data_IF_557923673624
#
_entry.id   IF_557923673624
#
_cell.length_a   1.000
_cell.length_b   1.000
_cell.length_c   1.000
_cell.angle_alpha   90.00
_cell.angle_beta   90.00
_cell.angle_gamma   90.00
#
_symmetry.space_group_name_H-M   'P 1'
#
loop_
_entity.id
_entity.type
_entity.pdbx_description
1 polymer ?
#
# COMPACT_ATOMS: atom_id res chain seq x y z
N UNK A 1 -39.89 80.40 15.53
CA UNK A 1 -39.85 78.97 16.10
C UNK A 1 -39.99 78.46 15.03
N UNK A 2 -38.27 77.55 14.94
CA UNK A 2 -38.36 76.34 14.12
C UNK A 2 -38.11 76.26 12.97
N UNK A 3 -36.71 76.35 12.41
CA UNK A 3 -35.75 75.56 11.26
C UNK A 3 -36.38 74.33 10.98
N UNK A 4 -36.67 74.04 9.24
CA UNK A 4 -36.41 73.05 8.98
C UNK A 4 -37.29 73.43 7.58
N UNK A 5 -36.37 72.59 6.39
CA UNK A 5 -35.27 71.99 6.14
C UNK A 5 -35.15 71.69 4.65
N UNK A 6 -33.73 71.71 4.12
CA UNK A 6 -33.18 72.04 2.65
C UNK A 6 -33.78 70.64 1.63
N UNK A 7 -34.42 71.08 0.62
CA UNK A 7 -33.69 70.16 -0.60
C UNK A 7 -33.36 68.64 -0.66
N UNK A 8 -33.86 67.53 -1.20
CA UNK A 8 -33.52 67.12 -2.52
C UNK A 8 -34.68 66.05 -3.21
N UNK A 9 -34.39 66.21 -4.87
CA UNK A 9 -34.80 65.42 -5.39
C UNK A 9 -34.41 63.78 -5.46
N UNK A 10 -35.08 62.91 -5.44
CA UNK A 10 -34.76 61.28 -5.63
C UNK A 10 -35.65 60.96 -6.83
N UNK A 11 -34.69 60.52 -7.54
CA UNK A 11 -34.26 59.67 -9.25
C UNK A 11 -34.18 58.45 -8.52
N UNK A 12 -35.12 57.60 -9.10
CA UNK A 12 -35.60 56.17 -8.96
C UNK A 12 -34.08 55.53 -10.23
N UNK A 13 -32.83 55.36 -9.54
CA UNK A 13 -32.57 54.36 -10.39
C UNK A 13 -32.78 52.90 -10.30
N UNK A 14 -33.52 52.23 -10.64
CA UNK A 14 -33.34 50.63 -10.35
C UNK A 14 -32.36 50.16 -11.35
N UNK A 15 -31.32 49.36 -10.54
CA UNK A 15 -30.29 48.52 -10.89
C UNK A 15 -30.89 47.04 -10.93
N UNK A 16 -30.96 46.73 -11.86
CA UNK A 16 -31.02 45.04 -12.44
C UNK A 16 -29.80 44.30 -12.09
N UNK A 17 -29.41 43.91 -10.83
CA UNK A 17 -28.41 42.72 -10.87
C UNK A 17 -28.69 41.67 -11.49
N UNK A 18 -28.32 41.11 -12.56
CA UNK A 18 -28.24 39.91 -13.03
C UNK A 18 -26.95 39.69 -12.67
N UNK A 19 -27.58 38.29 -11.28
CA UNK A 19 -26.85 37.09 -11.03
C UNK A 19 -26.39 36.07 -12.42
N UNK A 20 -25.22 36.45 -12.78
CA UNK A 20 -24.71 35.20 -13.78
C UNK A 20 -24.29 34.41 -12.57
N UNK A 21 -24.97 33.08 -12.41
CA UNK A 21 -24.05 31.50 -11.42
C UNK A 21 -23.07 31.38 -12.55
N UNK A 22 -21.87 31.17 -11.90
CA UNK A 22 -20.80 29.94 -12.66
C UNK A 22 -21.27 29.04 -12.56
N UNK A 23 -21.86 28.39 -13.33
CA UNK A 23 -22.33 27.26 -13.78
C UNK A 23 -20.60 26.14 -13.82
N UNK A 24 -20.43 25.70 -12.42
CA UNK A 24 -19.21 24.58 -12.05
C UNK A 24 -19.75 23.74 -12.81
N UNK A 25 -18.94 23.27 -14.02
CA UNK A 25 -18.86 22.64 -15.14
C UNK A 25 -18.24 21.51 -14.15
N UNK A 26 -18.99 20.36 -13.81
CA UNK A 26 -18.21 19.62 -13.02
C UNK A 26 -17.26 19.07 -13.77
N UNK A 27 -15.80 18.31 -13.17
CA UNK A 27 -15.02 17.92 -13.88
C UNK A 27 -14.81 16.43 -14.71
N UNK A 28 -14.95 16.24 -16.17
CA UNK A 28 -15.24 15.71 -17.02
C UNK A 28 -15.30 14.23 -15.77
N UNK A 29 -16.14 13.40 -16.33
CA UNK A 29 -16.06 11.90 -15.64
C UNK A 29 -15.31 10.94 -16.44
N UNK A 30 -14.36 11.13 -15.40
CA UNK A 30 -13.20 10.45 -15.68
C UNK A 30 -13.35 8.98 -16.31
N UNK A 31 -12.69 8.24 -17.66
CA UNK A 31 -13.38 7.03 -18.04
C UNK A 31 -12.43 5.93 -16.92
N UNK A 32 -13.30 4.72 -16.28
CA UNK A 32 -12.97 4.02 -15.34
C UNK A 32 -11.65 3.14 -15.99
N UNK A 33 -10.70 3.45 -15.10
CA UNK A 33 -9.56 2.70 -15.71
C UNK A 33 -9.62 0.67 -15.52
N UNK A 34 -8.97 0.07 -15.98
CA UNK A 34 -9.26 -1.31 -16.23
C UNK A 34 -8.80 -1.99 -14.54
N UNK A 35 -8.07 -1.43 -14.06
CA UNK A 35 -7.58 -1.52 -12.42
C UNK A 35 -7.02 -0.65 -11.82
N UNK A 36 -6.57 -0.88 -10.97
CA UNK A 36 -5.44 0.31 -9.59
C UNK A 36 -4.48 0.66 -11.18
N UNK A 37 -4.14 2.11 -10.31
CA UNK A 37 -3.62 2.59 -11.29
C UNK A 37 -2.57 3.91 -10.29
N UNK A 38 -1.47 4.63 -10.22
CA UNK A 38 -0.68 5.38 -10.03
C UNK A 38 -0.82 6.62 -10.26
N UNK A 39 -1.20 8.22 -10.02
CA UNK A 39 -1.10 9.18 -10.22
C UNK A 39 -0.49 9.71 -9.09
N UNK A 40 0.74 10.11 -9.47
CA UNK A 40 1.50 11.34 -8.67
C UNK A 40 1.71 11.01 -7.44
N UNK A 41 2.10 10.58 -6.10
CA UNK A 41 2.01 10.30 -5.31
C UNK A 41 0.93 9.41 -4.28
N UNK A 42 -0.24 8.93 -4.86
CA UNK A 42 -1.59 8.31 -4.71
C UNK A 42 -1.55 7.02 -5.74
N UNK A 43 -2.08 6.22 -5.00
CA UNK A 43 -2.29 5.22 -5.60
C UNK A 43 -4.35 5.50 -5.88
N UNK A 44 -4.80 5.21 -6.53
CA UNK A 44 -6.66 5.11 -7.61
C UNK A 44 -6.67 3.85 -7.68
N UNK A 45 -7.97 3.76 -6.84
CA UNK A 45 -8.58 2.44 -7.81
C UNK A 45 -9.33 2.60 -9.05
N UNK A 46 -9.84 1.73 -9.58
CA UNK A 46 -10.79 1.79 -11.08
C UNK A 46 -11.54 2.18 -11.22
N UNK A 47 -12.01 3.19 -10.15
CA UNK A 47 -13.08 4.17 -10.31
C UNK A 47 -12.24 5.41 -10.50
N UNK A 48 -11.08 5.50 -9.99
CA UNK A 48 -10.25 6.91 -9.78
C UNK A 48 -9.97 7.59 -8.69
N UNK A 49 -10.59 6.46 -7.43
CA UNK A 49 -10.92 7.00 -6.00
C UNK A 49 -9.48 7.10 -5.55
N UNK A 50 -9.03 8.08 -4.72
CA UNK A 50 -7.65 7.68 -3.93
C UNK A 50 -7.94 6.27 -2.50
N UNK A 51 -7.14 5.67 -3.28
CA UNK A 51 -7.19 4.09 -1.97
C UNK A 51 -6.20 4.13 -1.28
N UNK A 52 -6.10 4.17 0.55
CA UNK A 52 -4.73 4.12 1.34
C UNK A 52 -5.30 3.01 2.07
N UNK A 53 -4.33 2.30 1.92
CA UNK A 53 -4.04 0.91 2.49
C UNK A 53 -4.59 1.22 3.90
N UNK A 54 -5.08 -0.09 4.42
CA UNK A 54 -5.33 -0.45 5.62
C UNK A 54 -5.55 -1.67 6.20
N UNK A 55 -4.29 -2.53 6.68
CA UNK A 55 -4.36 -3.59 6.35
C UNK A 55 -2.91 -4.55 7.02
N UNK A 56 -2.93 -5.74 6.85
CA UNK A 56 -2.28 -6.36 7.19
C UNK A 56 -1.46 -7.66 6.28
N UNK A 57 -0.42 -8.05 6.93
CA UNK A 57 0.78 -9.42 5.95
C UNK A 57 -0.66 -10.49 6.19
N UNK A 58 -0.20 -11.46 5.78
CA UNK A 58 -1.31 -13.17 5.96
C UNK A 58 -0.23 -14.24 5.49
N UNK A 59 0.44 -14.99 6.04
CA UNK A 59 1.15 -16.12 5.83
C UNK A 59 0.63 -17.09 4.76
N UNK A 60 -0.24 -17.10 3.76
CA UNK A 60 -0.35 -17.98 2.88
C UNK A 60 0.29 -19.36 2.46
N UNK A 61 1.19 -18.84 1.78
CA UNK A 61 2.23 -20.22 1.54
C UNK A 61 2.32 -20.76 2.46
N UNK A 62 2.36 -20.22 3.50
CA UNK A 62 3.01 -21.39 4.66
C UNK A 62 1.80 -22.10 5.78
N UNK A 63 1.07 -21.14 5.84
CA UNK A 63 -0.61 -21.85 6.53
C UNK A 63 -1.60 -21.51 5.41
N UNK A 64 -1.97 -22.38 4.48
CA UNK A 64 -2.98 -22.30 3.60
C UNK A 64 -4.41 -21.72 4.03
N UNK A 65 -4.51 -23.27 4.96
CA UNK A 65 -6.17 -23.45 5.23
C UNK A 65 -6.64 -22.16 6.56
N UNK A 66 -5.24 -21.83 7.56
CA UNK A 66 -5.69 -21.22 8.91
C UNK A 66 -5.24 -19.83 8.24
N UNK A 67 -4.12 -19.19 7.45
CA UNK A 67 -4.53 -17.91 6.52
C UNK A 67 -5.66 -17.78 5.84
N UNK A 68 -6.30 -18.98 4.72
CA UNK A 68 -7.65 -18.92 4.15
C UNK A 68 -8.60 -18.40 5.01
N UNK A 69 -9.15 -18.79 6.02
CA UNK A 69 -9.80 -18.80 7.13
C UNK A 69 -9.63 -17.63 7.94
N UNK A 70 -8.85 -16.97 8.45
CA UNK A 70 -8.69 -15.73 8.98
C UNK A 70 -8.70 -14.57 7.96
N UNK A 71 -8.93 -14.82 6.89
CA UNK A 71 -9.74 -13.48 6.00
C UNK A 71 -10.48 -12.92 6.37
N UNK A 72 -11.87 -13.67 7.38
CA UNK A 72 -12.63 -13.68 7.59
C UNK A 72 -12.64 -12.23 8.65
N UNK A 73 -11.81 -13.05 9.78
CA UNK A 73 -11.69 -11.99 10.87
C UNK A 73 -10.86 -10.75 10.57
N UNK A 74 -9.84 -10.90 9.78
CA UNK A 74 -8.83 -9.55 9.08
C UNK A 74 -10.30 -8.71 8.58
N UNK A 75 -11.08 -9.27 7.70
CA UNK A 75 -12.16 -8.37 6.85
C UNK A 75 -12.94 -7.72 8.07
N UNK A 76 -13.49 -8.49 8.88
CA UNK A 76 -14.58 -8.24 10.03
C UNK A 76 -14.04 -7.17 10.90
N UNK A 77 -12.53 -7.32 11.16
CA UNK A 77 -12.04 -6.13 11.66
C UNK A 77 -11.88 -4.83 11.24
N UNK A 78 -12.44 -4.64 9.79
CA UNK A 78 -12.28 -3.17 9.39
C UNK A 78 -11.42 -3.21 7.99
N UNK A 79 -10.36 -4.92 8.11
CA UNK A 79 -9.23 -4.13 6.78
C UNK A 79 -9.37 -3.96 5.80
N UNK A 80 -9.04 -3.24 4.72
CA UNK A 80 -9.47 -2.88 3.39
C UNK A 80 -8.02 -3.71 2.31
N UNK A 81 -7.13 -3.55 2.91
CA UNK A 81 -5.93 -4.63 2.07
C UNK A 81 -5.30 -5.72 3.34
N UNK A 82 -4.93 -7.04 2.28
CA UNK A 82 -4.22 -7.92 2.89
C UNK A 82 -3.14 -8.07 2.14
N UNK A 83 -1.44 -8.40 2.08
CA UNK A 83 -0.85 -8.34 1.56
C UNK A 83 -0.71 -10.07 1.92
N UNK A 84 -0.37 -10.88 1.03
CA UNK A 84 -0.91 -12.39 0.73
C UNK A 84 0.81 -12.78 0.95
N UNK A 85 1.55 -13.40 1.38
CA UNK A 85 3.00 -14.06 1.56
C UNK A 85 2.29 -15.45 0.53
N UNK A 86 3.25 -15.32 -0.58
CA UNK A 86 3.19 -16.45 -1.44
C UNK A 86 4.57 -16.72 -2.04
N UNK A 87 4.54 -17.60 -2.80
CA UNK A 87 5.92 -17.90 -3.79
C UNK A 87 5.55 -18.64 -4.80
N UNK A 88 6.65 -19.04 -5.29
CA UNK A 88 6.67 -19.41 -6.57
C UNK A 88 5.86 -21.33 -7.11
N UNK A 89 5.92 -21.52 -5.47
CA UNK A 89 6.02 -22.89 -5.97
C UNK A 89 3.53 -22.97 -5.61
N UNK A 90 3.27 -22.18 -5.33
CA UNK A 90 2.28 -21.91 -5.15
C UNK A 90 1.29 -22.23 -6.40
N UNK A 91 0.23 -22.54 -6.63
CA UNK A 91 -1.06 -22.88 -7.75
C UNK A 91 -1.47 -21.63 -8.40
N UNK A 92 -1.72 -21.25 -9.24
CA UNK A 92 -2.61 -20.56 -10.01
C UNK A 92 -3.88 -20.45 -9.47
N UNK A 93 -4.59 -22.04 -9.45
CA UNK A 93 -6.00 -22.13 -8.84
C UNK A 93 -6.16 -21.63 -7.88
N UNK A 94 -5.23 -21.85 -6.94
CA UNK A 94 -5.37 -21.83 -5.13
C UNK A 94 -5.11 -20.06 -4.87
N UNK A 95 -4.41 -19.29 -5.88
CA UNK A 95 -3.92 -18.06 -5.82
C UNK A 95 -5.36 -17.18 -5.93
N UNK A 96 -6.55 -17.94 -7.16
CA UNK A 96 -7.38 -17.23 -7.84
C UNK A 96 -8.53 -17.44 -6.36
N UNK A 97 -8.78 -18.66 -6.01
CA UNK A 97 -9.21 -18.95 -4.80
C UNK A 97 -9.21 -17.45 -3.74
N UNK A 98 -7.91 -17.55 -3.77
CA UNK A 98 -7.46 -16.56 -2.67
C UNK A 98 -7.83 -15.04 -2.61
N UNK A 99 -7.67 -14.92 -3.77
CA UNK A 99 -8.27 -13.56 -4.89
C UNK A 99 -9.71 -13.20 -4.62
N UNK A 100 -10.57 -14.60 -4.85
CA UNK A 100 -11.77 -14.56 -5.04
C UNK A 100 -12.44 -14.25 -3.45
N UNK A 101 -11.28 -14.69 -2.30
CA UNK A 101 -12.28 -14.42 -1.09
C UNK A 101 -11.86 -13.37 -0.51
N UNK A 102 -10.64 -12.71 -0.97
CA UNK A 102 -10.75 -11.12 -0.70
C UNK A 102 -11.60 -10.04 -1.48
N UNK A 103 -11.78 -10.53 -2.71
CA UNK A 103 -13.11 -10.01 -3.04
C UNK A 103 -14.12 -9.67 -2.81
N UNK A 104 -14.73 -10.87 -2.24
CA UNK A 104 -16.21 -11.53 -1.68
C UNK A 104 -16.18 -10.60 0.00
N UNK A 105 -14.70 -10.63 0.51
CA UNK A 105 -15.00 -9.90 1.84
C UNK A 105 -14.83 -8.46 1.74
N UNK A 106 -14.67 -7.93 0.55
CA UNK A 106 -14.68 -6.00 -0.20
C UNK A 106 -13.01 -5.82 0.55
N UNK A 107 -12.05 -6.93 0.78
CA UNK A 107 -10.58 -6.28 0.88
C UNK A 107 -9.86 -6.81 -0.79
N UNK A 108 -8.75 -5.70 -0.98
CA UNK A 108 -7.77 -5.55 -1.96
C UNK A 108 -6.62 -6.27 -1.38
N UNK A 109 -6.20 -7.20 -2.46
CA UNK A 109 -4.88 -8.02 -2.27
C UNK A 109 -3.73 -7.77 -3.11
N UNK A 110 -2.91 -7.57 -2.14
CA UNK A 110 -1.52 -7.61 -2.53
C UNK A 110 -0.85 -8.44 -2.75
N UNK A 111 -0.46 -9.41 -3.66
CA UNK A 111 0.34 -10.89 -4.09
C UNK A 111 1.95 -10.08 -3.81
N UNK A 112 2.55 -11.26 -2.94
CA UNK A 112 4.11 -11.09 -2.59
C UNK A 112 4.90 -12.00 -3.32
N UNK A 113 5.96 -12.60 -3.81
CA UNK A 113 6.71 -13.65 -3.65
C UNK A 113 8.09 -13.31 -3.00
N UNK A 114 7.61 -14.79 -1.87
CA UNK A 114 8.87 -14.57 -0.52
C UNK A 114 10.12 -15.19 -1.00
N UNK A 115 10.14 -16.26 -1.98
CA UNK A 115 11.29 -16.83 -2.36
C UNK A 115 13.02 -16.13 -2.35
N UNK A 116 12.90 -14.80 -2.56
CA UNK A 116 13.73 -14.14 -2.69
C UNK A 116 14.50 -13.17 -1.55
N UNK A 117 14.05 -12.89 -0.62
CA UNK A 117 14.13 -12.28 0.61
C UNK A 117 15.55 -12.27 1.27
N UNK A 118 15.98 -10.65 1.02
CA UNK A 118 17.34 -10.32 1.37
C UNK A 118 18.56 -10.91 0.35
N UNK A 119 17.84 -11.50 -0.74
CA UNK A 119 18.99 -11.54 -1.67
C UNK A 119 19.74 -10.68 -2.41
N UNK A 120 20.58 -10.78 -3.42
CA UNK A 120 21.22 -9.45 -4.24
C UNK A 120 21.05 -9.94 -5.33
N UNK A 121 20.87 -11.31 -5.68
CA UNK A 121 20.31 -12.37 -7.14
C UNK A 121 19.68 -11.44 -7.67
N UNK A 122 20.41 -10.40 -8.81
CA UNK A 122 19.22 -9.52 -9.72
C UNK A 122 18.65 -11.06 -10.74
N UNK A 123 19.06 -12.29 -11.30
CA UNK A 123 18.10 -12.98 -11.86
C UNK A 123 17.30 -13.86 -11.02
N UNK A 124 17.39 -13.82 -9.87
CA UNK A 124 16.35 -14.90 -9.08
C UNK A 124 15.29 -13.91 -8.76
N UNK A 125 15.28 -12.32 -9.31
CA UNK A 125 14.56 -11.12 -9.06
C UNK A 125 13.46 -11.30 -10.06
N UNK A 126 14.80 -11.45 -11.32
CA UNK A 126 13.57 -11.68 -12.64
C UNK A 126 12.93 -12.92 -12.84
N UNK A 127 13.29 -13.85 -11.97
CA UNK A 127 12.69 -15.03 -11.70
C UNK A 127 10.98 -14.60 -11.15
N UNK A 128 10.69 -13.98 -10.63
CA UNK A 128 9.77 -13.57 -9.57
C UNK A 128 8.98 -12.99 -10.67
N UNK A 129 9.66 -12.00 -11.52
CA UNK A 129 8.62 -11.67 -12.71
C UNK A 129 8.53 -12.82 -13.73
N UNK A 130 9.18 -13.55 -13.68
CA UNK A 130 8.53 -14.38 -14.78
C UNK A 130 7.51 -15.31 -14.15
N UNK A 131 7.48 -15.76 -12.92
CA UNK A 131 6.35 -16.37 -12.25
C UNK A 131 4.89 -15.58 -12.37
N UNK A 132 5.23 -14.53 -12.03
CA UNK A 132 4.02 -13.68 -12.42
C UNK A 132 3.58 -13.37 -14.06
N UNK A 133 3.97 -13.88 -14.75
CA UNK A 133 3.89 -13.64 -16.16
C UNK A 133 4.06 -14.93 -16.87
N UNK A 134 3.80 -16.25 -16.40
CA UNK A 134 3.29 -17.55 -16.75
C UNK A 134 1.57 -17.33 -16.92
N UNK A 135 1.63 -17.84 -18.20
CA UNK A 135 0.10 -18.47 -18.68
C UNK A 135 -0.95 -18.34 -17.86
N UNK A 136 -1.28 -19.09 -16.66
CA UNK A 136 -1.44 -19.67 -15.34
C UNK A 136 -1.93 -18.64 -14.50
N UNK A 137 -0.90 -17.81 -14.39
CA UNK A 137 -1.02 -17.09 -13.05
C UNK A 137 -1.30 -15.59 -13.33
N UNK A 138 -0.87 -15.02 -14.80
CA UNK A 138 -1.36 -13.83 -15.59
C UNK A 138 -2.53 -13.75 -15.69
N UNK A 139 -3.45 -14.92 -16.10
CA UNK A 139 -4.47 -15.10 -16.12
C UNK A 139 -5.27 -14.79 -15.56
N UNK A 140 -5.23 -15.06 -13.73
CA UNK A 140 -5.34 -14.47 -12.86
C UNK A 140 -5.04 -13.11 -11.83
N UNK A 141 -3.98 -13.01 -12.09
CA UNK A 141 -4.08 -11.37 -12.30
C UNK A 141 -4.27 -10.54 -12.90
N UNK A 142 -5.20 -10.61 -14.28
CA UNK A 142 -5.51 -9.71 -15.28
C UNK A 142 -7.08 -9.97 -15.43
N UNK A 143 -7.46 -11.01 -14.97
CA UNK A 143 -8.68 -10.88 -14.45
C UNK A 143 -9.38 -10.54 -13.35
N UNK A 144 -8.20 -9.64 -12.52
CA UNK A 144 -8.45 -9.06 -11.15
C UNK A 144 -7.72 -7.82 -11.36
N UNK A 145 -7.47 -6.88 -12.35
CA UNK A 145 -6.81 -6.32 -12.07
C UNK A 145 -7.44 -4.82 -11.20
N UNK A 146 -8.29 -5.15 -10.73
CA UNK A 146 -9.65 -3.75 -10.31
C UNK A 146 -9.63 -4.39 -8.69
N UNK A 147 -8.78 -5.18 -7.99
CA UNK A 147 -8.89 -6.05 -6.75
C UNK A 147 -7.66 -6.38 -6.51
N UNK A 148 -5.90 -6.48 -7.30
CA UNK A 148 -4.99 -7.19 -6.91
C UNK A 148 -3.76 -6.35 -7.26
N UNK A 149 -2.70 -6.07 -6.54
CA UNK A 149 -1.39 -5.29 -6.68
C UNK A 149 -0.83 -6.42 -6.77
N UNK A 150 0.48 -6.28 -7.82
CA UNK A 150 1.40 -7.42 -7.86
C UNK A 150 2.85 -6.73 -7.29
N UNK A 151 3.57 -7.22 -5.95
CA UNK A 151 4.40 -6.80 -5.24
C UNK A 151 5.55 -7.83 -5.86
N UNK A 152 6.45 -7.10 -6.51
CA UNK A 152 7.17 -8.63 -7.69
C UNK A 152 7.86 -9.35 -6.25
N UNK A 153 8.67 -8.86 -5.56
CA UNK A 153 9.47 -9.91 -4.47
C UNK A 153 9.72 -9.34 -3.35
N UNK A 154 9.35 -9.87 -2.23
CA UNK A 154 9.61 -9.45 -0.75
C UNK A 154 10.91 -8.94 -0.68
N UNK A 155 11.59 -7.56 -0.40
CA UNK A 155 12.75 -7.44 0.30
C UNK A 155 14.09 -7.93 -0.98
N UNK A 156 13.81 -7.93 -2.00
CA UNK A 156 15.10 -8.40 -2.50
C UNK A 156 15.98 -7.02 -2.43
N UNK A 157 16.92 -7.33 -2.12
CA UNK A 157 18.11 -6.68 -2.15
C UNK A 157 18.38 -6.54 -0.31
N UNK A 158 19.94 -7.42 -0.03
CA UNK A 158 20.14 -6.88 1.34
C UNK A 158 21.10 -5.62 1.57
N UNK A 159 21.86 -5.34 2.60
CA UNK A 159 22.29 -4.18 3.35
C UNK A 159 23.33 -3.44 2.42
N UNK A 160 23.80 -4.64 1.16
CA UNK A 160 24.89 -4.09 0.89
C UNK A 160 24.74 -3.65 -0.95
N UNK A 161 23.60 -4.05 -1.27
CA UNK A 161 23.17 -4.02 -2.50
C UNK A 161 23.17 -2.36 -2.74
N UNK A 162 23.92 -1.98 -4.15
CA UNK A 162 24.00 -0.28 -4.85
C UNK A 162 22.34 -0.20 -5.15
N UNK A 163 22.24 1.00 -4.70
CA UNK A 163 21.06 2.12 -5.42
C UNK A 163 20.63 1.48 -7.04
N UNK A 164 21.91 1.65 -7.97
CA UNK A 164 22.06 1.40 -9.28
C UNK A 164 21.65 -0.21 -9.53
N UNK A 165 22.23 -1.25 -8.52
CA UNK A 165 21.76 -2.52 -8.90
C UNK A 165 20.97 -2.78 -8.29
N UNK A 166 19.86 -2.33 -7.58
CA UNK A 166 18.73 -2.06 -7.23
C UNK A 166 17.63 -1.62 -8.53
N UNK A 167 17.99 -0.84 -9.22
CA UNK A 167 17.32 0.07 -10.05
C UNK A 167 17.58 -0.77 -11.21
N UNK A 168 18.38 -1.39 -11.79
CA UNK A 168 18.81 -2.36 -12.69
C UNK A 168 18.46 -3.10 -13.22
N UNK A 169 18.04 -3.85 -11.74
CA UNK A 169 17.49 -5.61 -11.76
C UNK A 169 15.91 -4.79 -11.69
N UNK A 170 15.24 -4.50 -10.98
CA UNK A 170 14.23 -4.08 -11.36
C UNK A 170 13.64 -2.88 -12.71
N UNK A 171 14.37 -2.08 -13.54
CA UNK A 171 13.91 -2.36 -14.93
C UNK A 171 13.77 -3.56 -15.44
N UNK A 172 14.96 -4.44 -15.05
CA UNK A 172 14.52 -5.35 -16.17
C UNK A 172 13.54 -6.53 -15.62
N UNK A 173 12.93 -7.03 -14.28
CA UNK A 173 11.91 -7.15 -13.64
C UNK A 173 10.61 -6.45 -14.11
N UNK A 174 10.44 -5.35 -14.28
CA UNK A 174 9.50 -4.29 -14.83
C UNK A 174 9.45 -4.79 -16.22
N UNK A 175 10.14 -4.68 -17.37
CA UNK A 175 10.25 -5.27 -18.76
C UNK A 175 9.76 -6.94 -18.63
N UNK A 176 10.22 -7.54 -18.20
CA UNK A 176 9.63 -9.20 -18.05
C UNK A 176 8.15 -9.02 -17.73
N UNK A 177 7.66 -8.38 -16.54
CA UNK A 177 6.12 -8.54 -16.41
C UNK A 177 5.16 -7.48 -17.82
N UNK A 178 5.89 -6.46 -18.25
CA UNK A 178 5.03 -5.78 -19.09
C UNK A 178 4.74 -6.70 -20.32
N UNK A 179 6.05 -6.98 -21.08
CA UNK A 179 6.32 -7.94 -22.00
C UNK A 179 5.43 -9.31 -21.65
N UNK A 180 5.41 -9.56 -20.58
CA UNK A 180 4.82 -10.93 -20.35
C UNK A 180 3.16 -10.88 -20.56
N UNK A 181 2.53 -9.20 -20.25
CA UNK A 181 1.64 -8.77 -20.56
C UNK A 181 0.81 -8.79 -19.03
N UNK A 182 0.90 -8.74 -18.10
CA UNK A 182 0.53 -8.15 -16.76
C UNK A 182 0.22 -6.47 -16.60
N UNK A 183 -0.93 -6.39 -16.42
CA UNK A 183 -1.57 -4.94 -16.50
C UNK A 183 -1.59 -4.07 -15.01
N UNK A 184 -1.54 -5.16 -14.26
CA UNK A 184 -1.75 -4.67 -12.45
C UNK A 184 -0.78 -3.64 -11.96
N UNK A 185 -1.00 -2.82 -11.45
CA UNK A 185 -0.22 -2.07 -10.92
C UNK A 185 1.24 -2.70 -10.17
N UNK A 186 1.96 -2.61 -10.28
CA UNK A 186 3.52 -3.08 -9.88
C UNK A 186 3.63 -1.97 -8.01
N UNK A 187 4.10 -2.81 -7.09
CA UNK A 187 4.87 -3.07 -6.19
C UNK A 187 6.28 -2.99 -5.90
N UNK A 188 6.89 -2.10 -5.64
CA UNK A 188 8.65 -2.23 -5.48
C UNK A 188 8.60 -1.94 -3.93
N UNK A 189 9.60 -3.14 -3.13
CA UNK A 189 10.35 -2.91 -2.07
C UNK A 189 11.84 -2.77 -2.41
N UNK A 190 11.90 -1.19 -1.29
CA UNK A 190 13.46 -1.02 -1.23
C UNK A 190 14.10 -2.18 -0.86
N UNK A 191 15.25 -1.88 -0.71
CA UNK A 191 16.89 -2.65 -0.64
C UNK A 191 17.00 -2.89 0.87
N UNK A 192 17.94 -3.49 1.62
CA UNK A 192 18.26 -3.51 2.77
C UNK A 192 17.30 -4.17 3.58
N UNK A 193 16.79 -5.44 3.10
CA UNK A 193 15.73 -5.96 3.01
C UNK A 193 14.33 -4.89 3.81
N UNK A 194 14.15 -4.41 2.48
CA UNK A 194 12.90 -3.77 2.84
C UNK A 194 13.10 -1.88 3.50
N UNK A 195 14.10 -1.92 3.93
CA UNK A 195 14.50 -0.92 5.21
C UNK A 195 15.01 0.05 4.72
N UNK A 196 15.89 0.05 3.38
CA UNK A 196 16.16 1.18 2.73
C UNK A 196 15.66 1.82 1.82
N UNK A 197 15.06 3.16 2.30
CA UNK A 197 14.34 3.98 1.59
C UNK A 197 15.52 4.62 0.12
N UNK A 198 16.51 4.89 0.24
CA UNK A 198 17.74 5.27 -0.29
C UNK A 198 17.61 5.23 -1.55
N UNK A 199 17.10 3.97 -2.40
CA UNK A 199 17.27 3.77 -3.93
C UNK A 199 15.83 4.05 -4.37
N UNK A 200 14.81 4.51 -3.97
CA UNK A 200 13.41 4.45 -4.33
C UNK A 200 13.35 6.21 -4.24
N UNK A 201 14.33 6.97 -3.26
CA UNK A 201 14.46 8.18 -3.69
C UNK A 201 15.31 8.92 -4.67
N UNK A 202 16.46 7.68 -4.93
CA UNK A 202 17.34 8.18 -6.01
C UNK A 202 16.88 8.08 -7.38
N UNK A 203 16.29 6.72 -7.52
CA UNK A 203 15.72 5.88 -8.73
C UNK A 203 14.17 5.56 -8.86
N UNK A 204 13.44 6.11 -7.60
CA UNK A 204 11.85 5.52 -8.06
C UNK A 204 11.28 6.73 -9.06
N UNK A 205 11.25 7.51 -9.51
CA UNK A 205 11.14 8.30 -10.41
C UNK A 205 11.60 7.68 -11.75
N UNK A 206 13.21 7.59 -11.97
CA UNK A 206 13.63 6.56 -12.72
C UNK A 206 12.87 5.01 -13.49
N UNK A 207 12.28 4.00 -12.07
CA UNK A 207 11.78 2.88 -12.78
C UNK A 207 9.84 3.03 -12.76
N UNK A 208 9.39 4.70 -12.22
CA UNK A 208 8.37 4.99 -12.70
C UNK A 208 7.36 5.27 -14.43
N UNK A 209 8.93 6.07 -14.82
CA UNK A 209 9.46 6.18 -15.98
C UNK A 209 9.50 5.23 -16.96
N UNK A 210 10.22 4.05 -16.20
CA UNK A 210 10.42 3.18 -17.36
C UNK A 210 9.74 2.13 -17.36
N UNK A 211 8.42 2.07 -16.61
CA UNK A 211 7.30 1.37 -17.00
C UNK A 211 6.55 2.02 -17.48
N UNK A 212 6.18 1.52 -19.17
CA UNK A 212 5.54 1.92 -19.96
C UNK A 212 3.50 2.37 -19.57
N UNK A 213 3.40 1.44 -18.71
CA UNK A 213 1.98 2.00 -18.25
C UNK A 213 2.11 3.45 -17.04
N UNK A 214 3.38 3.60 -16.35
CA UNK A 214 3.80 4.34 -15.30
C UNK A 214 3.06 4.41 -13.90
N UNK A 215 2.73 3.09 -13.95
CA UNK A 215 2.15 1.90 -12.98
C UNK A 215 2.70 1.69 -11.83
N UNK A 216 3.74 1.87 -11.22
CA UNK A 216 4.81 0.90 -10.53
C UNK A 216 4.61 2.76 -9.08
N UNK A 217 4.47 1.72 -7.94
CA UNK A 217 4.66 2.06 -6.44
C UNK A 217 5.53 1.53 -5.45
N UNK A 218 5.78 1.96 -4.24
CA UNK A 218 7.33 1.86 -3.22
C UNK A 218 6.79 1.09 -2.38
N UNK A 219 6.94 0.59 -1.71
CA UNK A 219 7.13 -0.13 -0.16
C UNK A 219 8.35 0.35 0.37
N UNK A 220 8.22 0.43 1.70
CA UNK A 220 8.90 0.35 2.68
C UNK A 220 8.45 -0.62 4.24
N UNK A 221 9.62 -1.24 4.29
CA UNK A 221 9.45 -1.78 6.01
C UNK A 221 10.10 -1.67 6.98
N UNK A 222 9.38 -1.25 8.00
CA UNK A 222 9.52 -0.59 9.05
C UNK A 222 10.37 -1.16 10.42
N UNK A 223 11.62 -1.88 10.27
CA UNK A 223 11.97 -2.49 11.49
C UNK A 223 13.13 -1.97 12.50
N UNK A 224 14.10 -2.35 12.84
CA UNK A 224 15.52 -2.12 13.45
C UNK A 224 15.64 -0.99 12.54
N UNK A 225 15.88 -0.56 11.79
CA UNK A 225 16.65 0.59 11.03
C UNK A 225 15.88 2.15 10.88
N UNK A 226 14.63 1.19 11.43
CA UNK A 226 13.81 2.53 11.71
C UNK A 226 13.20 3.29 13.05
N UNK A 227 14.37 2.94 13.88
CA UNK A 227 14.39 3.10 15.28
C UNK A 227 14.07 4.50 15.84
N UNK A 228 14.68 5.21 15.03
CA UNK A 228 13.96 6.56 15.37
C UNK A 228 13.42 7.53 14.44
N UNK A 229 11.88 7.88 15.47
CA UNK A 229 10.85 8.35 14.60
C UNK A 229 10.61 8.89 14.23
N UNK A 230 11.71 10.29 14.33
CA UNK A 230 11.54 11.58 13.68
C UNK A 230 11.77 10.97 12.22
N UNK A 231 12.50 10.10 12.28
CA UNK A 231 12.79 9.66 10.32
C UNK A 231 11.90 8.92 9.90
N UNK A 232 10.68 8.59 10.46
CA UNK A 232 9.29 8.22 10.15
C UNK A 232 9.16 9.34 8.79
N UNK A 233 8.12 9.79 9.39
CA UNK A 233 7.82 11.39 9.01
C UNK A 233 8.61 11.98 7.90
N UNK A 234 9.31 12.07 8.13
CA UNK A 234 10.72 13.26 7.08
C UNK A 234 11.09 12.47 6.01
N UNK A 235 11.44 11.18 6.02
CA UNK A 235 11.37 10.02 4.49
C UNK A 235 10.44 9.67 3.85
N UNK A 236 9.23 9.39 4.93
CA UNK A 236 7.63 8.95 3.82
C UNK A 236 7.26 10.74 2.97
N UNK A 237 7.70 11.72 4.03
CA UNK A 237 7.10 13.23 2.96
C UNK A 237 8.68 13.40 1.84
N UNK A 238 9.85 13.07 2.07
CA UNK A 238 10.74 13.05 1.18
C UNK A 238 10.38 12.37 -0.08
N UNK A 239 9.68 11.09 -0.13
CA UNK A 239 9.46 9.84 -1.27
C UNK A 239 7.90 10.71 -1.98
N UNK A 240 7.49 11.37 -0.76
CA UNK A 240 6.05 12.27 -1.50
C UNK A 240 6.37 13.07 -2.00
N UNK A 241 7.08 14.32 -2.22
CA UNK A 241 7.82 15.61 -2.43
C UNK A 241 8.69 14.69 -3.94
N UNK A 242 8.58 13.78 -4.20
CA UNK A 242 9.78 13.01 -5.35
C UNK A 242 8.00 12.62 -6.81
N UNK A 243 6.56 12.92 -5.80
CA UNK A 243 5.44 12.45 -6.35
C UNK A 243 5.47 10.95 -6.81
N UNK A 244 6.38 10.40 -5.76
CA UNK A 244 6.36 8.84 -5.89
C UNK A 244 4.91 8.31 -4.59
N UNK A 245 3.74 7.31 -5.17
CA UNK A 245 3.31 6.47 -4.80
C UNK A 245 4.10 5.82 -3.61
N UNK A 246 3.93 5.65 -2.09
CA UNK A 246 4.44 4.69 -1.54
C UNK A 246 3.65 4.17 -0.37
N UNK A 247 3.65 2.88 0.11
CA UNK A 247 3.05 2.33 0.93
C UNK A 247 4.26 1.62 2.34
N UNK A 248 4.09 1.74 3.69
CA UNK A 248 4.51 0.53 4.53
C UNK A 248 4.31 -0.47 4.68
N UNK A 249 4.85 -1.39 3.69
CA UNK A 249 4.35 -2.80 3.41
C UNK A 249 4.29 -3.28 4.45
N UNK A 250 5.21 -3.40 5.28
CA UNK A 250 5.92 -3.93 6.68
C UNK A 250 6.30 -2.93 8.14
N UNK A 251 5.42 -3.61 8.97
CA UNK A 251 6.89 -2.53 10.19
C UNK A 251 5.85 -3.15 11.60
N UNK A 252 7.38 -3.38 12.08
CA UNK A 252 6.88 -3.85 13.82
C UNK A 252 6.65 -3.04 14.62
N UNK A 253 6.99 -3.34 15.96
CA UNK A 253 6.95 -2.05 16.62
C UNK A 253 7.92 -2.39 18.35
N UNK A 254 8.24 -1.25 19.13
CA UNK A 254 9.09 -1.58 20.30
C UNK A 254 8.38 -2.61 21.21
N UNK A 255 9.01 -4.08 21.00
CA UNK A 255 8.71 -4.86 21.71
C UNK A 255 9.81 -4.86 22.96
N UNK A 256 9.36 -4.99 24.71
CA UNK A 256 10.18 -4.86 25.11
C UNK A 256 10.89 -4.36 25.26
N UNK A 257 11.49 -3.26 24.85
CA UNK A 257 12.05 -2.19 24.95
C UNK A 257 13.34 -2.14 24.04
N UNK A 258 12.94 -2.82 22.87
CA UNK A 258 13.84 -3.97 21.83
C UNK A 258 14.17 -4.51 22.36
N UNK A 259 14.11 -5.55 23.06
CA UNK A 259 14.16 -7.00 23.55
C UNK A 259 13.88 -8.21 22.61
N UNK A 260 14.10 -8.16 21.66
CA UNK A 260 13.73 -8.92 20.13
C UNK A 260 14.85 -9.42 19.47
N UNK A 261 14.85 -10.23 18.40
CA UNK A 261 15.50 -10.66 17.43
C UNK A 261 15.99 -9.87 16.78
N UNK A 262 15.22 -8.91 16.41
CA UNK A 262 15.81 -7.87 15.25
C UNK A 262 16.25 -6.18 15.93
N UNK A 263 16.32 -6.18 17.13
CA UNK A 263 16.53 -5.03 17.96
C UNK A 263 15.33 -3.79 18.00
N UNK A 264 14.44 -4.24 17.14
CA UNK A 264 13.66 -3.53 16.91
C UNK A 264 12.41 -2.78 17.90
N UNK A 265 12.66 -1.40 17.65
CA UNK A 265 12.18 -0.47 18.91
C UNK A 265 11.19 0.66 17.63
N UNK A 266 10.99 0.06 17.05
CA UNK A 266 10.06 1.35 15.90
C UNK A 266 8.57 1.62 16.66
N UNK A 267 8.56 2.85 17.06
CA UNK A 267 7.26 3.78 17.01
C UNK A 267 6.38 3.54 16.27
N UNK A 268 5.72 2.18 16.33
CA UNK A 268 4.05 2.08 15.53
C UNK A 268 3.41 2.89 15.51
N UNK A 269 2.97 3.48 16.71
CA UNK A 269 1.86 4.49 16.86
C UNK A 269 2.28 5.59 16.12
N UNK A 270 3.65 5.93 16.15
CA UNK A 270 4.15 7.21 14.71
C UNK A 270 4.39 6.92 13.32
N UNK A 271 4.31 5.53 13.19
CA UNK A 271 4.27 5.25 12.16
C UNK A 271 2.73 5.42 11.30
N UNK A 272 1.30 5.22 12.43
CA UNK A 272 0.04 4.80 11.80
C UNK A 272 -0.31 6.50 11.78
N UNK A 273 0.12 7.28 12.72
CA UNK A 273 -0.07 9.09 12.75
C UNK A 273 0.86 9.48 11.11
N UNK A 274 2.10 9.34 10.88
CA UNK A 274 2.32 9.82 9.52
C UNK A 274 1.58 9.07 8.11
N UNK A 275 1.50 7.81 8.68
CA UNK A 275 0.62 7.14 7.26
C UNK A 275 -0.47 8.11 7.08
N UNK A 276 -1.50 8.20 8.37
CA UNK A 276 -2.83 8.69 8.27
C UNK A 276 -2.61 10.60 7.84
N UNK A 277 -1.73 10.63 8.34
CA UNK A 277 -1.68 12.49 7.88
C UNK A 277 -1.04 12.44 6.67
N UNK A 278 -0.55 11.87 5.89
CA UNK A 278 -0.05 11.91 4.71
C UNK A 278 -0.56 10.81 3.65
N UNK A 279 -1.81 10.44 3.88
CA UNK A 279 -2.61 9.63 3.52
C UNK A 279 -1.52 8.38 2.61
N UNK A 280 -0.50 7.80 3.59
CA UNK A 280 -0.17 7.06 2.82
C UNK A 280 -0.33 5.34 3.56
N UNK A 281 -0.42 4.44 3.20
CA UNK A 281 -0.91 3.17 3.20
C UNK A 281 -0.24 2.33 4.15
N UNK A 282 -0.91 1.75 5.30
CA UNK A 282 0.28 0.50 5.77
C UNK A 282 -0.37 -0.53 5.98
N UNK A 283 0.48 -2.01 5.96
CA UNK A 283 0.12 -2.86 6.03
C UNK A 283 1.10 -3.81 7.55
N UNK A 284 0.54 -4.04 8.73
CA UNK A 284 1.49 -4.35 9.90
C UNK A 284 1.74 -5.98 10.06
N UNK A 285 3.15 -6.48 9.85
CA UNK A 285 3.50 -7.99 9.94
C UNK A 285 3.06 -8.39 11.48
N UNK A 286 2.26 -9.61 11.43
CA UNK A 286 1.80 -9.83 10.70
C UNK A 286 0.49 -10.27 11.53
N UNK A 287 -0.69 -11.13 10.39
CA UNK A 287 -1.81 -11.69 10.94
C UNK A 287 -1.34 -12.92 12.34
N UNK A 288 -0.17 -13.68 12.22
CA UNK A 288 0.09 -14.49 13.34
C UNK A 288 1.03 -15.48 12.36
N UNK A 289 1.50 -16.42 13.29
CA UNK A 289 2.48 -17.87 12.18
C UNK A 289 3.79 -17.42 12.01
N UNK A 290 3.95 -16.36 13.00
CA UNK A 290 5.64 -15.94 12.78
C UNK A 290 6.10 -17.02 14.10
N UNK A 291 7.38 -17.59 13.93
CA UNK A 291 8.34 -18.33 14.66
C UNK A 291 8.76 -17.54 15.84
N UNK A 292 9.43 -18.99 16.87
CA UNK A 292 9.48 -18.15 18.28
C UNK A 292 10.10 -17.14 18.31
N UNK A 293 10.91 -16.58 17.64
CA UNK A 293 11.91 -15.52 18.00
C UNK A 293 10.60 -14.15 17.62
N UNK A 294 10.53 -14.37 16.42
CA UNK A 294 9.35 -13.19 15.41
C UNK A 294 7.96 -13.58 16.12
N UNK A 295 7.33 -14.36 16.88
CA UNK A 295 6.23 -14.49 17.76
C UNK A 295 5.65 -13.05 18.35
N UNK A 296 6.61 -11.94 18.88
CA UNK A 296 6.36 -10.66 19.64
C UNK A 296 5.54 -10.06 18.35
N UNK A 297 5.36 -10.50 16.93
CA UNK A 297 4.93 -9.56 15.80
C UNK A 297 3.49 -9.93 15.22
N UNK A 298 2.97 -11.57 15.93
CA UNK A 298 1.95 -11.46 16.18
C UNK A 298 0.81 -10.85 15.97
N UNK A 299 -0.13 -10.43 15.41
CA UNK A 299 -1.42 -9.95 15.44
C UNK A 299 -2.55 -9.84 15.93
N UNK A 300 -2.77 -11.67 15.68
CA UNK A 300 -3.78 -12.84 16.34
C UNK A 300 -3.00 -13.78 17.16
N UNK A 301 -3.24 -14.03 18.14
CA UNK A 301 -3.37 -15.37 18.80
C UNK A 301 -2.90 -16.81 17.72
N UNK A 302 -1.76 -17.17 17.85
CA UNK A 302 -1.58 -18.12 17.04
C UNK A 302 -2.58 -19.58 17.63
N UNK A 303 -2.45 -19.36 18.33
CA UNK A 303 -3.47 -20.75 18.68
C UNK A 303 -5.40 -20.76 18.30
N UNK A 304 -5.87 -19.28 17.88
CA UNK A 304 -6.86 -19.42 18.00
C UNK A 304 -7.14 -18.60 15.86
N UNK A 305 -6.24 -18.01 15.36
CA UNK A 305 -5.98 -17.40 14.83
C UNK A 305 -6.80 -16.15 14.37
N UNK A 306 -7.64 -15.67 15.73
CA UNK A 306 -8.70 -14.54 15.43
C UNK A 306 -8.54 -13.34 16.91
N UNK A 307 -7.74 -14.04 18.02
CA UNK A 307 -8.00 -13.15 19.10
C UNK A 307 -6.83 -12.02 19.24
N UNK A 308 -7.05 -11.03 19.06
CA UNK A 308 -5.87 -10.36 18.91
C UNK A 308 -4.93 -9.98 19.86
N UNK A 309 -3.87 -10.04 19.76
CA UNK A 309 -2.57 -9.70 20.87
C UNK A 309 -2.63 -8.07 21.27
N UNK A 310 -1.60 -7.55 22.15
CA UNK A 310 -1.85 -6.28 22.48
C UNK A 310 -0.81 -5.41 20.91
N UNK A 311 -0.16 -6.15 20.50
CA UNK A 311 0.35 -5.30 19.33
C UNK A 311 -1.31 -5.30 18.11
N UNK A 312 -1.71 -6.36 18.11
CA UNK A 312 -2.90 -6.36 16.91
C UNK A 312 -3.80 -5.39 17.49
N UNK A 313 -3.84 -4.88 19.05
CA UNK A 313 -4.76 -4.31 19.12
C UNK A 313 -4.84 -2.65 19.20
N UNK A 314 -3.08 -2.46 18.94
CA UNK A 314 -2.84 -1.49 18.76
C UNK A 314 -2.80 -0.79 17.34
N UNK A 315 -2.87 -1.85 16.61
CA UNK A 315 -2.68 -1.86 15.00
C UNK A 315 -4.11 -1.85 14.66
N UNK A 316 -5.30 -2.40 15.07
CA UNK A 316 -6.36 -2.14 14.87
C UNK A 316 -7.32 -1.12 15.78
N UNK A 317 -7.07 -1.26 17.21
CA UNK A 317 -7.94 -0.04 17.75
C UNK A 317 -7.23 0.80 18.48
N UNK A 318 -6.09 2.12 17.68
CA UNK A 318 -5.31 2.59 17.88
C UNK A 318 -5.58 3.83 17.37
N UNK A 319 -5.18 4.88 18.41
CA UNK A 319 -5.28 6.04 17.10
C UNK A 319 -4.76 6.29 15.50
N UNK A 320 -5.64 6.26 15.03
CA UNK A 320 -5.26 6.06 13.34
C UNK A 320 -5.43 5.00 12.94
N UNK A 321 -5.54 3.66 13.83
CA UNK A 321 -5.42 2.30 13.75
C UNK A 321 -6.71 1.83 12.52
N UNK A 322 -6.54 0.53 12.43
CA UNK A 322 -7.56 0.30 10.36
C UNK A 322 -8.96 0.43 11.08
N UNK A 323 -9.01 0.02 11.93
CA UNK A 323 -10.73 0.21 12.37
C UNK A 323 -11.62 1.57 12.56
N UNK A 324 -10.53 2.57 12.60
CA UNK A 324 -11.07 4.06 12.26
C UNK A 324 -11.06 4.82 11.06
N UNK A 325 -9.51 3.94 10.40
CA UNK A 325 -9.28 4.79 9.29
C UNK A 325 -9.63 4.12 8.17
N UNK A 326 -9.76 2.89 7.98
CA UNK A 326 -9.78 2.12 6.28
C UNK A 326 -10.93 2.59 5.96
N UNK A 327 -10.90 2.63 5.01
CA UNK A 327 -11.90 2.77 3.63
C UNK A 327 -11.78 2.08 2.54
N UNK A 328 -12.63 1.07 2.87
CA UNK A 328 -13.09 0.02 1.51
C UNK A 328 -12.54 0.30 0.27
N UNK A 329 -11.87 -0.03 -0.79
CA UNK A 329 -11.69 0.66 -2.18
C UNK A 329 -13.70 0.70 -3.05
N UNK A 330 -13.61 1.97 -3.32
CA UNK A 330 -14.79 2.03 -4.45
C UNK A 330 -15.23 1.05 -5.45
N UNK A 331 -14.33 0.24 -5.87
CA UNK A 331 -14.88 -1.03 -7.12
C UNK A 331 -15.55 -2.09 -6.36
N UNK A 332 -15.67 -2.34 -4.92
CA UNK A 332 -16.30 -3.32 -4.10
C UNK A 332 -18.17 -2.57 -3.95
N UNK A 333 -18.20 -1.59 -4.47
CA UNK A 333 -19.92 -0.69 -4.55
C UNK A 333 -19.68 0.11 -3.12
#
# INVERSE_FOLDING_TARGET
>A
MSMKKWLNRLALSAIALALALPLLSAPPARAAANGFYVSGSSLLDANGSSFVMRGVNNPHIWFDSQAYAALTDIAAKGANTVRIVWSTSGTASRLQQIIDRCKALKMVSVIELHDVTGSNDAARLNDMAKYFARSDVKAVLNSNEKYTLVNIANEWGGSDLSDTAWRDAYQTAISTLRGGGINNTIVIDGSGWGQNSSPIKAYGKTLLNYDPKHNVMFSIHMYGSWNDSSRIGTELQAIKNLGLAVTVGEFGYNYNNGSNNLGCKVNAQEVLNQAQAKGIGYLAWSWTGNDSANAWLDLASSSDWKTLTSWGSLVFNGTNGIASTSKKATVFG
#
